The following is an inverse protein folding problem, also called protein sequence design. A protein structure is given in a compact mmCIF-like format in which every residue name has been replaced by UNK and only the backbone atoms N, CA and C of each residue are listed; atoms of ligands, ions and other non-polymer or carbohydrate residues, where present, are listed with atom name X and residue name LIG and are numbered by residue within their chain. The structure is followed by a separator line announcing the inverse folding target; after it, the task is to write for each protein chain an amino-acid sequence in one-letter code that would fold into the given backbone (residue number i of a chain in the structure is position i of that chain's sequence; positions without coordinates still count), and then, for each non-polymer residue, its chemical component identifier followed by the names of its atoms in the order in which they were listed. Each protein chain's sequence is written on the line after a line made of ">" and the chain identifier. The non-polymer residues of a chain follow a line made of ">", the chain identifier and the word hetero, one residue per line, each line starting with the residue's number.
data_IF_265511583420
#
_entry.id   IF_265511583420
#
_cell.length_a   1.000
_cell.length_b   1.000
_cell.length_c   1.000
_cell.angle_alpha   90.00
_cell.angle_beta   90.00
_cell.angle_gamma   90.00
#
_symmetry.space_group_name_H-M   'P 1'
#
loop_
_entity.id
_entity.type
_entity.pdbx_description
1 polymer ?
#
# COMPACT_ATOMS: atom_id res chain seq x y z
N UNK A 1 -12.42 -3.36 3.67
CA UNK A 1 -11.28 -2.83 3.12
C UNK A 1 -10.96 -1.70 3.86
N UNK A 2 -11.63 -0.58 3.17
CA UNK A 2 -11.08 0.90 3.09
C UNK A 2 -10.74 1.58 4.62
N UNK A 3 -12.01 1.66 5.78
CA UNK A 3 -11.95 1.92 7.10
C UNK A 3 -10.30 1.29 8.00
N UNK A 4 -10.35 0.06 7.66
CA UNK A 4 -8.62 -0.54 8.21
C UNK A 4 -7.50 -0.10 7.27
N UNK A 5 -7.45 0.31 6.08
CA UNK A 5 -6.19 0.64 5.40
C UNK A 5 -6.17 2.05 6.06
N UNK A 6 -7.34 3.00 5.61
CA UNK A 6 -7.14 4.39 6.22
C UNK A 6 -6.49 4.39 7.82
N UNK A 7 -7.00 3.81 8.23
CA UNK A 7 -6.55 3.89 10.16
C UNK A 7 -5.03 3.53 10.42
N UNK A 8 -4.85 2.24 9.33
CA UNK A 8 -3.33 1.65 9.20
C UNK A 8 -2.47 3.03 8.42
N UNK A 9 -2.76 3.51 7.46
CA UNK A 9 -2.19 4.49 7.06
C UNK A 9 -2.18 5.84 7.82
N UNK A 10 -3.50 6.13 8.07
CA UNK A 10 -3.42 7.47 9.21
C UNK A 10 -2.10 7.15 10.72
N UNK A 11 -1.99 5.90 11.06
CA UNK A 11 -0.80 5.77 11.97
C UNK A 11 0.19 5.69 11.56
N UNK A 12 0.67 5.45 10.20
CA UNK A 12 2.04 5.48 9.54
C UNK A 12 2.68 7.04 9.05
N UNK A 13 1.64 7.86 8.70
CA UNK A 13 1.09 9.42 8.43
C UNK A 13 1.92 10.20 9.47
N UNK A 14 2.15 9.71 10.65
CA UNK A 14 2.81 10.42 12.48
C UNK A 14 4.22 10.47 11.34
N UNK A 15 5.12 9.13 11.02
CA UNK A 15 6.58 9.14 10.45
C UNK A 15 6.84 10.57 10.05
N UNK A 16 5.92 11.23 9.29
CA UNK A 16 6.05 12.38 8.54
C UNK A 16 6.89 13.57 9.39
N UNK A 17 5.90 14.03 10.31
CA UNK A 17 6.10 15.13 11.57
C UNK A 17 7.04 14.52 11.70
N UNK A 18 7.05 13.19 12.76
CA UNK A 18 7.96 12.91 13.32
C UNK A 18 9.87 13.03 13.04
N UNK A 19 9.52 12.83 11.37
CA UNK A 19 11.26 12.85 10.22
C UNK A 19 11.47 14.39 10.54
N UNK A 20 10.21 15.49 9.78
CA UNK A 20 10.78 16.76 10.29
C UNK A 20 11.22 17.44 11.11
N UNK A 21 10.96 17.07 12.30
CA UNK A 21 11.10 17.83 14.06
C UNK A 21 12.64 16.93 14.40
N UNK A 22 13.03 15.59 13.84
CA UNK A 22 14.30 15.59 13.80
C UNK A 22 15.53 16.50 12.60
N UNK A 23 15.27 16.64 11.60
CA UNK A 23 16.19 17.14 10.67
C UNK A 23 16.07 18.52 11.03
N UNK A 24 15.01 19.10 11.91
CA UNK A 24 15.41 20.32 12.19
C UNK A 24 16.34 20.57 13.70
N UNK A 25 16.83 19.33 14.23
CA UNK A 25 17.57 19.59 15.20
C UNK A 25 18.90 18.66 14.87
N UNK A 26 19.22 19.02 13.46
CA UNK A 26 20.71 18.28 12.95
C UNK A 26 21.05 17.22 13.36
N UNK A 27 19.92 16.47 13.37
CA UNK A 27 20.08 14.72 13.66
C UNK A 27 19.83 13.93 12.09
N UNK A 28 20.72 14.23 11.19
CA UNK A 28 20.22 13.90 10.10
C UNK A 28 20.88 12.45 10.38
N UNK A 29 21.82 11.84 11.03
CA UNK A 29 22.44 10.00 11.38
C UNK A 29 21.28 9.26 11.30
N UNK A 30 20.11 10.28 12.36
CA UNK A 30 18.87 8.77 12.64
C UNK A 30 18.00 8.25 11.55
N UNK A 31 18.01 9.23 10.51
CA UNK A 31 16.81 9.01 9.46
C UNK A 31 16.72 7.77 8.80
N UNK A 32 18.02 7.24 8.67
CA UNK A 32 18.28 5.91 8.27
C UNK A 32 17.84 4.45 9.59
N UNK A 33 17.92 4.92 10.70
CA UNK A 33 17.18 4.43 12.02
C UNK A 33 15.57 4.23 11.68
N UNK A 34 15.11 5.63 11.59
CA UNK A 34 13.82 5.98 11.54
C UNK A 34 13.17 5.11 10.55
N UNK A 35 13.87 5.22 9.23
CA UNK A 35 13.37 4.18 8.02
C UNK A 35 12.91 2.78 8.38
N UNK A 36 13.78 2.13 9.19
CA UNK A 36 13.93 0.89 9.35
C UNK A 36 13.01 0.42 10.18
N UNK A 37 12.39 1.32 11.32
CA UNK A 37 11.43 1.07 12.22
C UNK A 37 10.15 1.36 11.50
N UNK A 38 9.76 2.32 10.31
CA UNK A 38 8.98 2.57 10.01
C UNK A 38 8.72 1.52 9.19
N UNK A 39 9.42 1.07 8.52
CA UNK A 39 8.73 -0.65 7.57
C UNK A 39 8.92 -1.63 8.71
N UNK A 40 9.44 -1.59 10.05
CA UNK A 40 8.75 -2.94 10.88
C UNK A 40 7.41 -2.38 11.60
N UNK A 41 7.32 -0.99 11.62
CA UNK A 41 6.10 -0.33 12.01
C UNK A 41 4.68 -0.82 10.93
N UNK A 42 5.08 -0.39 9.72
CA UNK A 42 3.81 -1.01 8.15
C UNK A 42 4.24 -2.60 8.50
N UNK A 43 4.80 -3.60 8.57
CA UNK A 43 4.72 -4.69 8.55
C UNK A 43 3.93 -5.74 9.95
N UNK A 44 4.20 -5.15 10.85
CA UNK A 44 3.42 -5.07 12.08
C UNK A 44 2.05 -4.78 11.87
N UNK A 45 1.62 -3.46 11.39
CA UNK A 45 -0.10 -3.11 11.27
C UNK A 45 -0.06 -4.28 10.39
N UNK A 46 0.87 -4.53 9.04
CA UNK A 46 0.13 -5.21 8.01
C UNK A 46 -0.56 -6.62 8.52
N UNK A 47 0.04 -7.25 9.64
CA UNK A 47 0.05 -8.47 10.07
C UNK A 47 -1.24 -8.66 10.65
N UNK A 48 -1.45 -7.04 11.42
CA UNK A 48 -2.75 -7.25 12.40
C UNK A 48 -3.73 -6.94 11.38
N UNK A 49 -3.60 -6.16 10.62
CA UNK A 49 -4.89 -5.97 9.51
C UNK A 49 -5.43 -6.82 8.65
N UNK A 50 -4.45 -7.64 8.23
CA UNK A 50 -5.18 -9.31 7.69
C UNK A 50 -6.17 -9.51 8.12
N UNK A 51 -5.51 -10.74 9.08
CA UNK A 51 -6.90 -11.26 10.04
C UNK A 51 -8.15 -10.43 10.17
N UNK A 52 -7.71 -9.41 10.19
CA UNK A 52 -9.19 -7.85 10.70
C UNK A 52 -10.52 -8.24 9.30
N UNK A 53 -9.23 -7.81 7.73
CA UNK A 53 -9.80 -7.90 6.86
C UNK A 53 -10.09 -9.42 6.39
N UNK A 54 -9.56 -10.31 6.53
CA UNK A 54 -10.32 -11.94 6.42
C UNK A 54 -11.50 -11.97 7.43
N UNK A 55 -11.53 -11.34 8.57
CA UNK A 55 -12.86 -11.89 8.92
C UNK A 55 -14.05 -11.38 8.50
N UNK A 56 -13.79 -9.84 8.09
CA UNK A 56 -14.47 -8.72 7.76
C UNK A 56 -15.25 -9.50 5.85
N UNK A 57 -14.90 -9.98 5.26
CA UNK A 57 -14.57 -10.61 4.31
C UNK A 57 -16.62 -11.87 4.43
N UNK A 58 -16.22 -12.17 5.37
CA UNK A 58 -17.28 -12.72 6.03
C UNK A 58 -18.95 -12.53 6.23
N UNK A 59 -18.36 -11.36 6.68
CA UNK A 59 -19.79 -10.24 7.30
C UNK A 59 -20.48 -9.73 6.13
N UNK A 60 -20.25 -10.32 4.68
CA UNK A 60 -20.82 -9.41 3.54
C UNK A 60 -22.14 -10.83 3.39
N UNK A 61 -22.00 -12.02 3.85
CA UNK A 61 -22.84 -13.14 3.82
C UNK A 61 -23.97 -13.18 4.57
N UNK A 62 -23.78 -11.77 5.65
CA UNK A 62 -25.11 -11.18 6.21
C UNK A 62 -25.79 -10.23 5.85
N UNK A 63 -25.04 -9.32 5.05
CA UNK A 63 -25.73 -7.99 4.70
C UNK A 63 -26.47 -8.34 3.01
N UNK A 64 -25.91 -9.07 2.75
CA UNK A 64 -26.64 -9.57 1.05
C UNK A 64 -27.28 -10.98 0.92
N UNK A 65 -28.45 -10.67 0.24
CA UNK A 65 -29.09 -12.44 -0.16
C UNK A 65 -28.10 -13.02 -1.08
N UNK A 66 -27.75 -11.32 -2.05
CA UNK A 66 -27.37 -12.15 -2.87
C UNK A 66 -25.98 -12.60 -3.51
N UNK A 67 -25.90 -14.44 -3.66
CA UNK A 67 -24.85 -15.04 -3.17
C UNK A 67 -23.75 -14.54 -4.41
N UNK A 68 -24.13 -13.88 -5.49
CA UNK A 68 -22.95 -13.49 -6.69
C UNK A 68 -22.40 -12.68 -6.24
N UNK A 69 -23.16 -12.34 -5.75
CA UNK A 69 -22.11 -10.41 -5.27
C UNK A 69 -21.57 -10.28 -4.00
N UNK A 70 -21.78 -11.35 -2.81
CA UNK A 70 -21.06 -11.67 -1.69
C UNK A 70 -19.72 -12.48 -2.17
N UNK A 71 -19.93 -13.49 -3.21
CA UNK A 71 -18.74 -13.73 -3.62
C UNK A 71 -17.56 -13.36 -4.25
N UNK A 72 -18.30 -12.23 -5.30
CA UNK A 72 -17.36 -11.38 -5.89
C UNK A 72 -16.76 -10.18 -4.68
N UNK A 73 -17.92 -9.52 -4.08
CA UNK A 73 -17.04 -9.01 -2.70
C UNK A 73 -16.14 -9.62 -1.65
N UNK A 74 -16.31 -10.79 -1.76
CA UNK A 74 -15.03 -11.70 -0.88
C UNK A 74 -14.11 -12.05 -1.62
N UNK A 75 -13.93 -12.41 -2.98
CA UNK A 75 -13.13 -12.31 -3.93
C UNK A 75 -12.18 -11.44 -3.57
N UNK A 76 -12.83 -10.33 -4.08
CA UNK A 76 -11.74 -8.96 -4.26
C UNK A 76 -10.97 -8.33 -2.65
N UNK A 77 -11.94 -9.06 -2.01
CA UNK A 77 -11.44 -8.32 -0.03
C UNK A 77 -10.22 -9.49 -0.07
N UNK A 78 -10.17 -10.43 -0.54
CA UNK A 78 -9.16 -11.26 -0.53
C UNK A 78 -7.99 -11.24 -1.01
N UNK A 79 -8.16 -11.19 -2.87
CA UNK A 79 -7.09 -10.18 -3.47
C UNK A 79 -6.14 -8.87 -3.00
N UNK A 80 -7.00 -8.04 -2.46
CA UNK A 80 -6.52 -6.61 -1.99
C UNK A 80 -5.82 -6.70 -0.73
N UNK A 81 -6.57 -8.01 0.18
CA UNK A 81 -5.38 -8.04 1.58
C UNK A 81 -4.07 -8.35 1.17
N UNK A 82 -3.77 -9.11 0.23
CA UNK A 82 -2.64 -9.11 -0.05
C UNK A 82 -1.60 -8.19 -0.74
N UNK A 83 -1.99 -7.22 -1.29
CA UNK A 83 -1.50 -5.93 -1.60
C UNK A 83 -1.46 -4.99 -0.36
N UNK A 84 -1.71 -5.25 1.15
CA UNK A 84 -1.72 -4.66 2.26
C UNK A 84 -0.22 -4.53 2.45
N UNK A 85 0.35 -5.07 3.01
CA UNK A 85 1.55 -4.74 3.21
C UNK A 85 2.70 -4.14 2.40
N UNK A 86 2.43 -4.27 1.30
CA UNK A 86 3.19 -3.53 -0.24
C UNK A 86 2.33 -2.18 0.09
N UNK A 87 1.19 -1.83 0.53
CA UNK A 87 0.69 -0.59 0.47
C UNK A 87 1.38 0.30 1.57
N UNK A 88 1.63 -0.48 2.69
CA UNK A 88 1.31 0.19 3.85
C UNK A 88 3.04 0.49 3.99
N UNK A 89 3.98 -0.69 3.58
CA UNK A 89 5.38 -0.36 3.09
C UNK A 89 5.45 1.07 2.60
N UNK A 90 4.55 1.31 0.93
CA UNK A 90 4.92 2.72 0.33
C UNK A 90 4.47 3.64 1.50
N UNK A 91 3.35 3.55 1.95
CA UNK A 91 3.04 4.79 2.86
C UNK A 91 4.02 4.90 3.78
N UNK A 92 4.87 4.21 4.34
CA UNK A 92 6.10 4.58 5.31
C UNK A 92 6.82 5.15 4.90
N UNK A 93 7.58 4.52 3.77
CA UNK A 93 8.48 5.42 2.51
C UNK A 93 8.05 6.66 1.72
N UNK A 94 7.06 6.82 1.70
CA UNK A 94 6.37 8.15 1.55
C UNK A 94 6.14 9.09 2.22
N UNK A 95 6.16 8.74 3.99
CA UNK A 95 5.75 9.61 5.04
C UNK A 95 7.27 10.15 5.29
N UNK A 96 8.42 9.05 4.90
CA UNK A 96 9.58 9.50 5.68
C UNK A 96 10.54 10.57 4.17
N UNK A 97 10.42 10.29 3.40
CA UNK A 97 10.53 11.15 2.25
C UNK A 97 9.65 12.48 2.31
N UNK A 98 8.53 12.91 2.52
CA UNK A 98 8.02 13.70 2.96
C UNK A 98 8.31 14.50 3.95
N UNK A 99 8.30 14.25 5.06
CA UNK A 99 9.26 14.18 6.57
C UNK A 99 10.78 15.06 5.92
N UNK A 100 11.27 14.14 5.36
CA UNK A 100 12.54 14.46 4.51
C UNK A 100 12.63 15.89 3.50
N UNK A 101 11.15 16.52 3.26
CA UNK A 101 11.33 17.33 2.37
C UNK A 101 11.60 17.16 0.74
N UNK A 102 11.05 15.53 0.84
CA UNK A 102 11.66 15.27 -0.48
C UNK A 102 10.14 14.69 -1.03
N UNK A 103 9.24 16.02 -1.70
CA UNK A 103 7.86 15.35 -1.90
C UNK A 103 8.01 14.85 -3.65
N UNK A 104 9.02 14.87 -3.95
CA UNK A 104 9.23 14.55 -5.53
C UNK A 104 8.88 13.56 -6.10
N UNK A 105 9.28 12.20 -5.06
CA UNK A 105 9.43 10.55 -5.79
C UNK A 105 8.27 10.16 -5.35
N UNK A 106 7.72 10.92 -4.10
CA UNK A 106 6.69 10.29 -4.34
C UNK A 106 5.06 10.30 -4.85
N UNK A 107 5.44 11.81 -5.69
CA UNK A 107 4.51 11.90 -7.36
C UNK A 107 4.99 11.46 -8.12
N UNK A 108 6.22 11.26 -8.22
CA UNK A 108 6.20 10.30 -9.46
C UNK A 108 5.89 8.84 -9.70
N UNK A 109 6.27 7.91 -8.47
CA UNK A 109 5.18 6.79 -7.76
C UNK A 109 4.02 6.77 -8.51
N UNK A 110 3.53 7.60 -7.54
CA UNK A 110 1.98 7.81 -7.49
C UNK A 110 1.36 7.91 -8.51
N UNK A 111 2.00 8.87 -9.95
CA UNK A 111 1.63 8.91 -11.19
C UNK A 111 1.79 7.32 -11.96
N UNK A 112 2.76 6.85 -11.87
CA UNK A 112 3.39 5.60 -12.54
C UNK A 112 2.07 4.32 -12.12
N UNK A 113 1.73 4.56 -10.95
CA UNK A 113 0.94 3.79 -10.18
C UNK A 113 -0.93 3.95 -10.89
N UNK A 114 -1.13 5.20 -11.05
CA UNK A 114 -2.32 5.78 -11.62
C UNK A 114 -2.21 4.95 -12.81
N UNK A 115 -1.03 5.34 -14.04
CA UNK A 115 -0.80 4.98 -15.59
C UNK A 115 -1.36 3.36 -15.26
N UNK A 116 -0.23 2.81 -14.22
CA UNK A 116 -0.60 1.13 -14.20
C UNK A 116 -2.19 0.83 -13.80
N UNK A 117 -2.60 1.43 -13.85
CA UNK A 117 -3.76 1.31 -13.08
C UNK A 117 -5.10 0.95 -13.76
N UNK A 118 -5.26 1.53 -15.08
CA UNK A 118 -6.03 1.24 -16.31
C UNK A 118 -5.45 -0.10 -16.94
N UNK A 119 -4.08 -0.19 -17.53
CA UNK A 119 -4.20 -1.36 -18.24
C UNK A 119 -4.26 -2.42 -17.24
N UNK A 120 -3.69 -2.60 -15.89
CA UNK A 120 -3.91 -3.76 -15.08
C UNK A 120 -4.83 -4.21 -14.88
N UNK A 121 -5.88 -3.08 -14.70
CA UNK A 121 -7.86 -3.26 -14.29
C UNK A 121 -8.06 -4.11 -15.78
N UNK A 122 -8.15 -3.66 -16.86
CA UNK A 122 -8.45 -3.81 -17.82
C UNK A 122 -7.83 -5.36 -18.37
N UNK A 123 -6.60 -5.70 -18.16
CA UNK A 123 -6.73 -6.86 -18.17
C UNK A 123 -7.11 -8.49 -17.15
N UNK A 124 -6.70 -7.86 -15.99
CA UNK A 124 -7.23 -8.53 -14.81
C UNK A 124 -9.00 -8.84 -15.12
N UNK A 125 -9.78 -7.81 -15.01
CA UNK A 125 -11.24 -7.54 -14.97
C UNK A 125 -11.46 -8.44 -16.25
N UNK A 126 -11.02 -7.81 -17.62
CA UNK A 126 -11.67 -9.25 -18.83
C UNK A 126 -10.79 -9.60 -19.36
N UNK A 127 -9.43 -10.19 -18.70
CA UNK A 127 -9.24 -11.36 -19.21
C UNK A 127 -8.28 -11.59 -19.98
N UNK A 128 -7.54 -10.56 -20.77
CA UNK A 128 -6.96 -10.51 -21.87
C UNK A 128 -5.33 -10.86 -21.58
N UNK A 129 -4.74 -11.31 -22.44
CA UNK A 129 -3.73 -11.17 -22.42
C UNK A 129 -3.40 -12.39 -21.84
N UNK A 130 -4.03 -13.29 -21.69
CA UNK A 130 -3.94 -14.73 -21.40
C UNK A 130 -4.42 -15.10 -20.09
N UNK A 131 -4.81 -14.06 -19.17
CA UNK A 131 -5.11 -13.77 -17.67
C UNK A 131 -7.17 -14.13 -17.75
N UNK A 132 -6.78 -15.30 -16.90
CA UNK A 132 -8.48 -15.59 -16.85
C UNK A 132 -9.61 -14.11 -16.15
N UNK A 133 -10.91 -14.41 -16.61
CA UNK A 133 -11.88 -13.84 -16.76
C UNK A 133 -11.76 -12.69 -14.87
N UNK A 134 -11.53 -12.53 -14.50
CA UNK A 134 -12.00 -12.42 -12.62
C UNK A 134 -13.06 -11.65 -12.55
N UNK A 135 -13.18 -10.80 -13.44
CA UNK A 135 -14.53 -9.82 -13.15
C UNK A 135 -14.30 -8.68 -11.88
N UNK A 136 -14.80 -8.36 -10.97
CA UNK A 136 -14.39 -7.71 -9.77
C UNK A 136 -13.34 -8.12 -8.52
N UNK A 137 -12.96 -9.24 -8.43
CA UNK A 137 -11.95 -9.94 -8.02
C UNK A 137 -10.54 -9.29 -8.73
N UNK A 138 -10.64 -9.54 -10.52
CA UNK A 138 -9.90 -9.14 -11.13
C UNK A 138 -9.14 -7.32 -10.22
N UNK A 139 -9.97 -6.62 -10.17
CA UNK A 139 -9.94 -4.89 -9.92
C UNK A 139 -9.06 -5.09 -8.39
N UNK A 140 -9.21 -5.81 -7.73
CA UNK A 140 -8.57 -6.36 -6.41
C UNK A 140 -7.39 -7.21 -6.74
N UNK A 141 -7.44 -8.05 -7.37
CA UNK A 141 -6.04 -8.16 -7.82
C UNK A 141 -4.80 -7.15 -8.92
N UNK A 142 -5.37 -6.52 -9.44
CA UNK A 142 -4.74 -4.85 -9.91
C UNK A 142 -4.55 -4.13 -9.31
N UNK A 143 -5.30 -3.92 -8.22
CA UNK A 143 -4.77 -2.95 -7.16
C UNK A 143 -3.78 -3.57 -6.52
N UNK A 144 -3.75 -4.66 -5.94
CA UNK A 144 -2.84 -5.18 -5.56
C UNK A 144 -1.26 -5.57 -5.72
N UNK A 145 -1.19 -6.12 -7.22
CA UNK A 145 -0.03 -5.36 -8.40
C UNK A 145 0.51 -4.24 -7.99
N UNK A 146 -0.73 -3.22 -8.04
CA UNK A 146 0.39 -1.82 -8.03
C UNK A 146 0.92 -1.65 -6.73
N UNK A 147 0.41 -2.03 -6.19
CA UNK A 147 0.68 -1.64 -4.32
C UNK A 147 2.36 -2.17 -4.43
N UNK A 148 2.72 -3.53 -4.69
CA UNK A 148 3.69 -3.96 -4.51
C UNK A 148 4.83 -3.29 -6.41
N UNK A 149 4.75 -2.44 -7.00
CA UNK A 149 5.14 -1.76 -8.11
C UNK A 149 5.06 -0.37 -7.63
N UNK A 150 4.51 0.52 -6.68
CA UNK A 150 4.70 1.09 -5.94
C UNK A 150 6.05 1.10 -4.91
N UNK A 151 5.61 -0.18 -4.14
CA UNK A 151 6.32 0.11 -2.66
C UNK A 151 8.11 -0.50 -3.34
N UNK A 152 8.15 -1.58 -4.79
CA UNK A 152 9.25 -1.68 -5.02
C UNK A 152 9.98 -0.11 -5.76
N UNK A 153 8.86 0.57 -6.25
CA UNK A 153 9.89 1.83 -6.64
C UNK A 153 9.96 3.03 -5.84
N UNK A 154 9.37 2.91 -4.48
CA UNK A 154 9.64 3.55 -3.56
C UNK A 154 10.91 3.37 -3.22
N UNK A 155 10.92 2.05 -2.76
CA UNK A 155 11.95 1.33 -1.88
C UNK A 155 13.76 1.30 -2.39
N UNK A 156 13.33 1.01 -4.02
CA UNK A 156 14.48 1.17 -5.25
C UNK A 156 15.01 2.93 -4.74
N UNK A 157 14.34 3.96 -4.96
CA UNK A 157 14.40 5.56 -4.75
C UNK A 157 14.73 6.00 -3.72
N UNK A 158 14.48 5.52 -2.25
CA UNK A 158 15.38 5.64 -1.14
C UNK A 158 15.96 5.14 -1.04
N UNK A 159 16.50 3.71 -1.39
CA UNK A 159 17.98 2.98 -1.34
C UNK A 159 18.85 3.31 -2.25
N UNK A 160 18.02 3.64 -3.31
CA UNK A 160 19.64 4.41 -4.40
C UNK A 160 20.11 6.00 -4.29
N UNK A 161 19.03 6.88 -3.37
CA UNK A 161 19.26 7.94 -3.07
C UNK A 161 20.34 8.50 -2.32
N UNK A 162 21.95 8.79 -2.06
CA UNK A 162 22.53 8.87 -1.65
C UNK A 162 22.41 9.53 -0.29
N UNK A 163 21.58 10.71 0.04
CA UNK A 163 20.83 11.19 0.65
C UNK A 163 20.23 10.22 1.85
N UNK A 164 19.82 9.40 1.91
CA UNK A 164 19.79 8.17 3.10
C UNK A 164 20.48 7.38 3.27
N UNK A 165 21.66 7.21 2.37
CA UNK A 165 22.25 5.79 3.14
C UNK A 165 23.07 6.49 4.54
N UNK A 166 22.85 5.65 5.82
CA UNK A 166 23.68 5.83 6.98
C UNK A 166 24.90 6.02 6.78
#
# INVERSE_FOLDING_TARGET
>A
YLPVALFACGVLMIIGPVIANMRGKSHESRVGYMTNHGLWLALMLSLVSMPVIYVLRNVFGWISDDAAMCRMASAYMFAIMWGLPANLGFVALKSLNEGSNMTRPAMYVGLCGLLLNIPLNYMFVFGMYGFPRMGGAGCGAATAVIFYIEFLLMFLLVYLNPKHRP
#
